data_IF_404226930292
#
_entry.id   IF_404226930292
#
_cell.length_a   1.000
_cell.length_b   1.000
_cell.length_c   1.000
_cell.angle_alpha   90.00
_cell.angle_beta   90.00
_cell.angle_gamma   90.00
#
_symmetry.space_group_name_H-M   'P 1'
#
loop_
_entity.id
_entity.type
_entity.pdbx_description
1 polymer ?
#
# COMPACT_ATOMS: atom_id res chain seq x y z
N UNK A 1 -8.71 18.65 -6.44
CA UNK A 1 -8.61 16.87 -6.79
C UNK A 1 -8.46 15.95 -5.40
N UNK A 2 -9.63 15.57 -4.87
CA UNK A 2 -9.44 14.58 -3.85
C UNK A 2 -8.54 14.03 -4.06
N UNK A 3 -7.34 13.48 -3.28
CA UNK A 3 -6.85 11.95 -3.70
C UNK A 3 -7.17 10.90 -3.37
N UNK A 4 -7.53 9.87 -4.15
CA UNK A 4 -8.24 8.84 -3.66
C UNK A 4 -7.17 7.89 -2.83
N UNK A 5 -7.89 7.76 -1.87
CA UNK A 5 -7.09 6.97 -0.56
C UNK A 5 -7.59 5.41 -0.49
N UNK A 6 -6.41 4.42 -0.52
CA UNK A 6 -6.45 2.96 -0.64
C UNK A 6 -6.02 2.59 0.98
N UNK A 7 -6.01 1.51 1.17
CA UNK A 7 -5.70 0.61 2.40
C UNK A 7 -5.12 -0.66 1.88
N UNK A 8 -3.63 -0.77 2.35
CA UNK A 8 -3.04 -2.23 1.77
C UNK A 8 -2.55 -2.90 3.28
N UNK A 9 -2.57 -4.14 3.11
CA UNK A 9 -2.22 -4.65 4.10
C UNK A 9 -0.25 -5.08 4.11
N UNK A 10 0.51 -5.37 5.27
CA UNK A 10 1.86 -5.38 5.03
C UNK A 10 2.10 -6.05 6.60
N UNK A 11 3.05 -6.87 6.33
CA UNK A 11 3.83 -7.34 7.54
C UNK A 11 5.37 -6.45 7.73
N UNK A 12 6.05 -6.92 8.51
CA UNK A 12 7.57 -5.95 8.94
C UNK A 12 8.09 -6.48 7.85
N UNK A 13 8.61 -7.82 7.19
CA UNK A 13 9.22 -8.02 6.02
C UNK A 13 9.08 -7.09 5.23
N UNK A 14 7.68 -6.91 4.11
CA UNK A 14 7.07 -6.51 3.27
C UNK A 14 7.17 -5.23 3.15
N UNK A 15 6.76 -4.73 4.51
CA UNK A 15 6.99 -3.11 4.42
C UNK A 15 8.82 -2.57 4.57
N UNK A 16 9.62 -3.66 5.07
CA UNK A 16 11.19 -3.70 4.98
C UNK A 16 11.23 -3.31 3.08
N UNK A 17 10.70 -4.27 2.45
CA UNK A 17 11.14 -4.28 1.22
C UNK A 17 10.80 -3.39 0.39
N UNK A 18 9.65 -2.38 0.69
CA UNK A 18 8.86 -1.42 0.31
C UNK A 18 9.51 -0.45 0.33
N UNK A 19 10.01 -0.10 1.66
CA UNK A 19 11.40 0.95 1.86
C UNK A 19 12.59 0.83 1.49
N UNK A 20 13.28 -0.46 1.31
CA UNK A 20 14.11 -0.32 0.65
C UNK A 20 14.09 -0.32 -0.92
N UNK A 21 13.13 -0.48 -1.62
CA UNK A 21 12.57 0.00 -2.84
C UNK A 21 12.71 1.54 -2.85
N UNK A 22 11.87 2.07 -1.82
CA UNK A 22 11.83 3.54 -2.28
C UNK A 22 13.14 4.52 -1.65
N UNK A 23 13.79 3.72 -1.04
CA UNK A 23 15.61 4.03 -1.25
C UNK A 23 16.70 4.16 -1.78
N UNK A 24 16.00 3.33 -3.14
CA UNK A 24 16.62 3.82 -4.38
C UNK A 24 16.24 5.11 -5.21
N UNK A 25 14.54 5.35 -4.74
CA UNK A 25 14.11 6.75 -5.35
C UNK A 25 15.05 7.75 -5.02
N UNK A 26 15.62 8.84 -5.66
CA UNK A 26 15.86 10.35 -5.20
C UNK A 26 14.73 11.06 -4.31
N UNK A 27 15.42 11.31 -2.88
CA UNK A 27 14.87 11.40 -2.03
C UNK A 27 13.43 12.35 -1.74
N UNK A 28 13.64 13.44 -2.25
CA UNK A 28 12.75 14.81 -2.55
C UNK A 28 11.22 13.98 -3.52
N UNK A 29 11.57 12.83 -3.69
CA UNK A 29 10.14 11.97 -3.93
C UNK A 29 9.35 11.11 -3.14
N UNK A 30 10.61 10.83 -2.28
CA UNK A 30 10.05 9.82 -1.37
C UNK A 30 10.21 9.80 0.36
N UNK A 31 10.92 10.97 0.54
CA UNK A 31 10.79 11.53 1.81
C UNK A 31 9.56 11.48 2.64
N UNK A 32 8.56 12.35 2.04
CA UNK A 32 7.26 12.06 2.92
C UNK A 32 6.78 10.35 2.79
N UNK A 33 6.37 10.52 2.20
CA UNK A 33 6.41 8.75 2.03
C UNK A 33 6.61 7.75 2.91
N UNK A 34 8.01 7.41 2.68
CA UNK A 34 9.20 6.97 4.24
C UNK A 34 8.91 7.46 5.50
N UNK A 35 8.21 8.54 5.89
CA UNK A 35 8.60 9.53 6.86
C UNK A 35 7.12 8.80 7.13
N UNK A 36 6.19 8.64 6.43
CA UNK A 36 4.51 8.43 6.79
C UNK A 36 4.88 6.64 7.07
N UNK A 37 5.59 6.14 6.28
CA UNK A 37 5.08 4.59 6.17
C UNK A 37 5.73 4.43 7.87
N UNK A 38 7.10 5.02 7.96
CA UNK A 38 7.56 4.56 8.97
C UNK A 38 6.72 5.18 10.33
N UNK A 39 5.81 6.08 10.59
CA UNK A 39 4.97 6.91 11.70
C UNK A 39 4.09 5.79 11.85
N UNK A 40 3.71 4.68 10.71
CA UNK A 40 2.61 3.75 10.32
C UNK A 40 2.62 2.69 11.28
N UNK A 41 3.94 2.35 10.56
CA UNK A 41 4.61 1.18 11.13
C UNK A 41 5.03 1.35 12.70
N UNK A 42 5.13 2.49 13.50
CA UNK A 42 5.44 2.16 14.51
C UNK A 42 4.09 2.49 15.42
N UNK A 43 3.64 3.23 14.82
CA UNK A 43 1.98 2.89 15.91
C UNK A 43 1.45 1.49 15.38
N UNK A 44 1.53 0.69 14.16
CA UNK A 44 0.66 -0.66 13.77
C UNK A 44 1.84 -1.64 14.67
N UNK A 45 2.68 -1.46 14.84
CA UNK A 45 3.83 -2.17 15.05
C UNK A 45 4.92 -2.42 16.88
N UNK A 46 3.87 -1.31 17.51
CA UNK A 46 3.93 -1.32 18.83
C UNK A 46 4.61 -2.43 19.52
N UNK A 47 5.62 -2.23 20.86
CA UNK A 47 6.37 -3.73 21.41
C UNK A 47 5.63 -4.35 21.76
N UNK A 48 5.44 -5.60 21.21
CA UNK A 48 4.55 -6.62 21.66
C UNK A 48 3.32 -7.15 20.51
N UNK A 49 3.28 -7.07 19.45
CA UNK A 49 2.70 -6.98 18.37
C UNK A 49 3.41 -8.08 17.82
N UNK A 50 2.71 -9.29 17.07
CA UNK A 50 3.28 -10.33 16.18
C UNK A 50 3.99 -9.57 15.12
N UNK A 51 5.21 -10.02 14.58
CA UNK A 51 5.94 -9.19 13.65
C UNK A 51 5.53 -9.97 12.20
N UNK A 52 4.59 -11.14 12.39
CA UNK A 52 3.88 -12.05 10.84
C UNK A 52 2.96 -11.03 10.50
N UNK A 53 1.84 -10.54 11.76
CA UNK A 53 0.70 -10.04 11.26
C UNK A 53 0.67 -9.03 10.30
N UNK A 54 -0.14 -9.27 9.45
CA UNK A 54 -0.36 -8.09 8.47
C UNK A 54 -1.18 -7.07 8.99
N UNK A 55 -0.41 -5.56 9.37
CA UNK A 55 -0.93 -4.62 9.45
C UNK A 55 -1.33 -3.57 8.59
N UNK A 56 -2.36 -3.23 8.25
CA UNK A 56 -3.28 -1.69 7.58
C UNK A 56 -2.56 -0.60 7.28
N UNK A 57 -1.98 -0.49 6.13
CA UNK A 57 -1.55 0.82 5.95
C UNK A 57 -2.10 1.90 4.74
N UNK A 58 -1.94 3.14 5.03
CA UNK A 58 -3.08 4.01 4.29
C UNK A 58 -2.07 4.84 3.80
N UNK A 59 -2.51 4.56 2.18
CA UNK A 59 -1.76 5.13 0.81
C UNK A 59 -2.71 6.17 0.00
N UNK A 60 -2.24 6.96 -0.05
CA UNK A 60 -2.50 7.51 -1.72
C UNK A 60 -2.25 7.16 -2.76
N UNK A 61 -3.63 7.25 -4.14
CA UNK A 61 -3.30 6.87 -4.83
C UNK A 61 -1.51 7.04 -5.39
N UNK A 62 -1.17 8.34 -5.86
CA UNK A 62 0.12 8.74 -5.98
C UNK A 62 1.17 8.25 -5.47
N UNK A 63 1.25 8.00 -3.73
CA UNK A 63 2.00 7.05 -3.04
C UNK A 63 1.90 5.98 -3.23
N UNK A 64 0.74 5.07 -3.50
CA UNK A 64 0.86 3.49 -3.76
C UNK A 64 1.54 3.26 -5.36
N UNK A 65 0.90 4.27 -6.36
CA UNK A 65 1.76 4.15 -7.97
C UNK A 65 3.51 4.32 -7.40
N UNK A 66 3.79 5.29 -7.07
CA UNK A 66 5.24 5.53 -7.10
C UNK A 66 5.76 4.19 -5.87
N UNK A 67 5.24 3.60 -5.11
CA UNK A 67 5.49 2.47 -4.37
C UNK A 67 5.65 0.98 -5.12
N UNK A 68 4.73 0.91 -5.85
CA UNK A 68 4.81 0.13 -7.09
C UNK A 68 5.94 0.13 -8.06
N UNK A 69 5.83 1.53 -8.37
CA UNK A 69 7.26 1.88 -9.18
C UNK A 69 8.46 1.30 -8.86
N UNK A 70 8.54 1.85 -7.53
CA UNK A 70 9.81 1.44 -6.78
C UNK A 70 10.13 -0.60 -6.85
N UNK A 71 9.47 -0.93 -5.90
CA UNK A 71 9.26 -2.21 -5.94
C UNK A 71 9.72 -2.61 -7.58
N UNK A 72 9.16 -2.48 -8.65
CA UNK A 72 8.84 -2.54 -9.96
C UNK A 72 10.79 -2.54 -10.34
N UNK A 73 11.54 -1.80 -9.78
CA UNK A 73 12.77 -1.81 -10.21
C UNK A 73 14.45 -2.37 -9.46
N UNK A 74 13.21 -3.85 -8.05
CA UNK A 74 14.09 -3.95 -7.58
C UNK A 74 13.73 -5.99 -8.42
N UNK A 75 14.82 -6.65 -7.98
CA UNK A 75 14.99 -8.07 -8.62
C UNK A 75 13.40 -8.56 -8.83
N UNK A 76 13.29 -9.31 -9.15
CA UNK A 76 11.54 -9.62 -9.70
C UNK A 76 11.82 -10.88 -8.83
N UNK A 77 12.62 -11.96 -8.58
CA UNK A 77 12.34 -12.91 -7.53
C UNK A 77 12.01 -12.58 -6.00
N UNK A 78 12.54 -11.17 -5.67
CA UNK A 78 12.27 -10.70 -4.30
C UNK A 78 10.66 -10.27 -4.10
N UNK A 79 9.92 -9.38 -5.82
CA UNK A 79 9.10 -8.50 -5.53
C UNK A 79 7.92 -9.21 -5.76
N UNK A 80 8.21 -10.03 -6.81
CA UNK A 80 6.88 -10.52 -7.39
C UNK A 80 5.29 -11.22 -6.83
N UNK A 81 5.46 -11.65 -5.55
CA UNK A 81 4.89 -11.80 -4.66
C UNK A 81 3.64 -11.03 -3.95
N UNK A 82 5.07 -9.92 -3.19
CA UNK A 82 4.56 -8.50 -3.01
C UNK A 82 3.60 -7.67 -3.92
N UNK A 83 3.98 -7.74 -5.30
CA UNK A 83 3.51 -6.82 -6.38
C UNK A 83 2.24 -7.72 -6.74
N UNK A 84 1.92 -8.65 -6.71
CA UNK A 84 0.94 -9.63 -7.39
C UNK A 84 -0.16 -9.29 -6.20
N UNK A 85 0.23 -9.29 -4.66
CA UNK A 85 -0.58 -9.01 -3.89
C UNK A 85 -1.08 -7.51 -3.64
N UNK A 86 -0.43 -6.71 -3.85
CA UNK A 86 -0.86 -5.30 -3.48
C UNK A 86 -1.85 -5.13 -4.72
N UNK A 87 -1.22 -5.64 -5.96
CA UNK A 87 -2.26 -5.21 -7.05
C UNK A 87 -3.60 -6.12 -6.68
N UNK A 88 -3.73 -7.33 -6.05
CA UNK A 88 -4.93 -7.82 -5.47
C UNK A 88 -5.73 -7.06 -5.09
N UNK A 89 -4.66 -6.35 -4.27
CA UNK A 89 -5.95 -5.37 -2.73
C UNK A 89 -6.41 -3.98 -3.62
N UNK A 90 -5.45 -3.85 -4.42
CA UNK A 90 -5.62 -2.70 -5.12
C UNK A 90 -7.24 -2.93 -6.08
N UNK A 91 -7.40 -4.00 -6.48
CA UNK A 91 -8.34 -4.64 -7.46
C UNK A 91 -9.94 -4.81 -6.61
N UNK A 92 -9.50 -5.53 -5.47
CA UNK A 92 -10.52 -5.95 -4.70
C UNK A 92 -11.05 -4.19 -4.23
N UNK A 93 -10.17 -3.44 -3.50
CA UNK A 93 -10.81 -1.97 -3.21
C UNK A 93 -11.59 -1.11 -4.44
N UNK A 94 -11.05 -1.13 -5.63
CA UNK A 94 -11.71 -0.73 -6.85
C UNK A 94 -13.16 -1.47 -7.07
N UNK A 95 -12.37 -2.71 -7.56
CA UNK A 95 -14.15 -3.59 -7.68
C UNK A 95 -15.12 -2.97 -6.96
N UNK A 96 -15.07 -3.08 -5.62
CA UNK A 96 -15.51 -2.93 -4.26
C UNK A 96 -16.25 -1.38 -4.05
N UNK A 97 -15.76 -0.33 -4.34
CA UNK A 97 -15.84 0.84 -4.97
C UNK A 97 -16.99 0.96 -6.25
N UNK A 98 -16.93 0.23 -7.14
CA UNK A 98 -17.86 0.10 -8.18
C UNK A 98 -19.25 -0.94 -7.79
N UNK A 99 -19.33 -1.96 -7.31
CA UNK A 99 -20.50 -2.34 -6.30
C UNK A 99 -20.93 -1.55 -6.07
N UNK A 100 -20.64 -0.50 -4.86
CA UNK A 100 -21.38 0.30 -4.13
C UNK A 100 -21.85 1.11 -4.77
N UNK A 101 -21.58 1.61 -6.08
CA UNK A 101 -22.15 2.65 -6.22
C UNK A 101 -23.34 1.92 -7.36
N UNK A 102 -23.08 0.72 -8.11
CA UNK A 102 -24.32 0.37 -8.18
C UNK A 102 -25.67 -0.45 -7.59
N UNK A 103 -25.33 -0.35 -6.03
CA UNK A 103 -26.45 -0.92 -5.39
C UNK A 103 -27.02 0.45 -4.88
N UNK A 104 -26.73 1.35 -5.32
CA UNK A 104 -27.59 2.78 -4.29
C UNK A 104 -28.48 3.21 -5.35
N UNK A 105 -28.51 2.65 -6.80
CA UNK A 105 -28.91 3.13 -8.31
C UNK A 105 -30.41 1.99 -7.92
N UNK A 106 -30.16 0.88 -7.35
CA UNK A 106 -31.23 0.09 -7.44
C UNK A 106 -32.30 -0.16 -6.38
N UNK A 107 -31.74 0.73 -5.45
CA UNK A 107 -32.75 1.31 -3.75
C UNK A 107 -33.97 2.16 -3.96
N UNK A 108 -34.41 3.18 -5.73
CA UNK A 108 -35.28 4.18 -5.60
C UNK A 108 -36.34 3.94 -6.79
N UNK A 109 -36.61 2.39 -7.01
CA UNK A 109 -37.86 2.30 -7.35
C UNK A 109 -39.06 1.73 -6.71
#
# INVERSE_FOLDING_TARGET
>A
MSARVLTIRLNVQEGSLLLEALAELPFKSVFELIGKLNQQAHELFAPGCAQHERQRFVLTESELALTIKALGNLPYHRVHELLADLNRQIQAQVNNSHSSAASQEYAGI
#
